data_IF_965390267970
#
_entry.id   IF_965390267970
#
_cell.length_a   1.000
_cell.length_b   1.000
_cell.length_c   1.000
_cell.angle_alpha   90.00
_cell.angle_beta   90.00
_cell.angle_gamma   90.00
#
_symmetry.space_group_name_H-M   'P 1'
#
loop_
_entity.id
_entity.type
_entity.pdbx_description
1 polymer ?
#
# COMPACT_ATOMS: atom_id res chain seq x y z
N UNK A 1 4.74 52.72 21.56
CA UNK A 1 5.73 51.30 21.70
C UNK A 1 5.47 50.50 23.12
N UNK A 2 4.22 51.58 23.53
CA UNK A 2 4.12 50.44 24.80
C UNK A 2 2.64 49.89 24.52
N UNK A 3 2.08 50.70 24.20
CA UNK A 3 0.60 49.86 23.76
C UNK A 3 0.42 48.50 22.87
N UNK A 4 1.53 48.37 21.85
CA UNK A 4 2.30 47.55 21.30
C UNK A 4 2.57 46.00 21.75
N UNK A 5 3.70 46.42 22.96
CA UNK A 5 4.02 45.51 23.90
C UNK A 5 3.25 44.97 25.17
N UNK A 6 1.55 46.05 25.66
CA UNK A 6 0.72 45.45 26.33
C UNK A 6 -0.12 44.84 25.61
N UNK A 7 -0.40 44.69 24.14
CA UNK A 7 -1.36 44.02 23.38
C UNK A 7 -0.52 42.66 23.01
N UNK A 8 0.55 42.48 22.62
CA UNK A 8 1.45 41.22 22.72
C UNK A 8 1.28 40.78 24.16
N UNK A 9 1.66 41.35 25.47
CA UNK A 9 1.41 40.40 26.25
C UNK A 9 0.03 39.61 26.87
N UNK A 10 -1.22 40.30 26.65
CA UNK A 10 -2.27 40.27 26.64
C UNK A 10 -2.56 38.68 25.63
N UNK A 11 -1.92 38.48 24.39
CA UNK A 11 -2.30 37.76 23.41
C UNK A 11 -1.68 36.19 24.02
N UNK A 12 -0.34 36.44 24.47
CA UNK A 12 0.39 35.29 25.15
C UNK A 12 0.04 34.84 26.44
N UNK A 13 -0.53 35.66 27.09
CA UNK A 13 -1.15 35.45 28.90
C UNK A 13 -2.60 34.28 28.24
N UNK A 14 -3.38 34.90 27.17
CA UNK A 14 -4.52 34.02 26.74
C UNK A 14 -4.61 32.83 26.25
N UNK A 15 -2.89 32.63 25.48
CA UNK A 15 -2.53 31.12 24.97
C UNK A 15 -2.60 30.07 26.00
N UNK A 16 -1.82 30.10 27.42
CA UNK A 16 -1.62 29.29 28.18
C UNK A 16 -3.05 29.01 29.12
N UNK A 17 -3.90 29.36 28.88
CA UNK A 17 -5.62 28.98 29.73
C UNK A 17 -6.45 27.98 29.23
N UNK A 18 -5.50 27.73 27.70
CA UNK A 18 -6.25 26.29 27.18
C UNK A 18 -5.51 25.00 27.90
N UNK A 19 -5.25 25.27 28.85
CA UNK A 19 -4.58 23.99 29.70
C UNK A 19 -5.51 22.99 30.44
N UNK A 20 -5.87 21.87 29.99
CA UNK A 20 -7.04 20.73 30.40
C UNK A 20 -6.77 20.76 32.09
N UNK A 21 -8.62 21.38 32.01
CA UNK A 21 -8.90 20.90 33.18
C UNK A 21 -9.52 19.86 33.63
N UNK A 22 -8.73 18.76 33.84
CA UNK A 22 -9.03 17.71 34.54
C UNK A 22 -9.10 17.90 35.92
N UNK A 23 -9.79 18.59 36.15
CA UNK A 23 -10.23 18.25 38.10
C UNK A 23 -10.76 17.15 38.49
N UNK A 24 -9.51 16.19 39.27
CA UNK A 24 -9.70 14.75 40.18
C UNK A 24 -10.49 15.08 40.88
N UNK A 25 -11.90 14.46 40.12
CA UNK A 25 -12.78 13.81 41.67
C UNK A 25 -12.66 12.66 41.81
N UNK A 26 -12.68 11.70 43.04
CA UNK A 26 -11.45 11.07 44.08
C UNK A 26 -12.48 9.55 43.13
N UNK A 27 -12.01 8.94 42.70
CA UNK A 27 -11.94 7.59 43.12
C UNK A 27 -12.42 6.91 41.41
N UNK A 28 -12.32 7.13 40.40
CA UNK A 28 -12.38 6.50 39.04
C UNK A 28 -11.17 7.03 38.15
N UNK A 29 -9.86 6.58 38.41
CA UNK A 29 -9.66 6.64 37.18
C UNK A 29 -9.76 5.76 36.50
N UNK A 30 -10.58 6.41 34.86
CA UNK A 30 -10.98 5.72 33.87
C UNK A 30 -9.60 5.42 33.58
N UNK A 31 -9.49 3.47 34.10
CA UNK A 31 -8.39 2.56 32.72
C UNK A 31 -9.10 3.03 31.35
N UNK A 32 -9.09 4.06 30.67
CA UNK A 32 -8.96 3.65 29.39
C UNK A 32 -8.57 3.02 28.81
N UNK A 33 -8.35 1.48 28.71
CA UNK A 33 -7.45 0.61 28.27
C UNK A 33 -8.22 1.25 26.83
N UNK A 34 -6.72 1.78 26.11
CA UNK A 34 -6.90 1.63 24.64
C UNK A 34 -7.95 0.80 24.23
N UNK A 35 -8.79 1.36 24.25
CA UNK A 35 -10.06 0.56 23.19
C UNK A 35 -9.12 0.42 21.95
N UNK A 36 -8.64 -0.15 21.32
CA UNK A 36 -7.64 -0.53 20.11
C UNK A 36 -9.18 0.21 19.18
N UNK A 37 -9.07 0.98 19.30
CA UNK A 37 -9.70 1.28 17.75
C UNK A 37 -8.78 0.80 16.68
N UNK A 38 -8.72 -0.12 16.28
CA UNK A 38 -8.38 -1.31 15.98
C UNK A 38 -9.53 -0.68 14.46
N UNK A 39 -8.53 -0.17 13.61
CA UNK A 39 -8.91 0.37 12.11
C UNK A 39 -10.39 -0.71 11.79
N UNK A 40 -11.07 -0.59 11.10
CA UNK A 40 -11.78 -1.62 10.69
C UNK A 40 -11.08 -2.53 9.85
N UNK A 41 -11.48 -3.68 9.99
CA UNK A 41 -10.40 -4.75 9.16
C UNK A 41 -9.80 -4.18 8.14
N UNK A 42 -11.38 -3.31 7.21
CA UNK A 42 -11.10 -3.39 5.72
C UNK A 42 -10.10 -2.03 5.59
N UNK A 43 -10.27 -0.86 6.63
CA UNK A 43 -9.11 -0.21 6.62
C UNK A 43 -7.56 -0.53 6.86
N UNK A 44 -7.53 -1.09 7.86
CA UNK A 44 -6.24 -2.15 8.06
C UNK A 44 -5.80 -2.94 6.35
N UNK A 45 -6.42 -3.40 6.10
CA UNK A 45 -6.77 -4.19 4.39
C UNK A 45 -6.15 -3.54 3.76
N UNK A 46 -7.19 -2.33 3.44
CA UNK A 46 -7.01 -1.29 2.29
C UNK A 46 -5.45 -0.05 2.98
N UNK A 47 -4.61 0.04 3.90
CA UNK A 47 -3.61 0.83 4.01
C UNK A 47 -2.28 -0.11 3.81
N UNK A 48 -2.82 -1.24 4.51
CA UNK A 48 -1.62 -2.65 4.15
C UNK A 48 -1.46 -2.18 2.43
N UNK A 49 -2.27 -2.54 2.04
CA UNK A 49 -1.87 -2.67 0.43
C UNK A 49 -1.20 -0.93 -0.27
N UNK A 50 -1.75 -0.37 0.29
CA UNK A 50 -1.61 1.09 -0.14
C UNK A 50 -0.20 0.99 0.11
N UNK A 51 0.06 0.79 1.17
CA UNK A 51 1.91 0.96 1.93
C UNK A 51 2.52 0.03 1.29
N UNK A 52 2.17 -1.29 0.43
CA UNK A 52 3.06 -1.89 0.02
C UNK A 52 3.08 -1.68 -1.71
N UNK A 53 1.85 -0.73 -2.03
CA UNK A 53 2.03 0.14 -4.02
C UNK A 53 2.94 0.60 -3.51
N UNK A 54 3.12 2.00 -2.56
CA UNK A 54 4.03 3.18 -1.95
C UNK A 54 5.16 2.86 -2.00
N UNK A 55 5.41 1.63 -0.93
CA UNK A 55 6.65 1.00 -0.65
C UNK A 55 7.62 0.61 -2.19
N UNK A 56 6.38 0.21 -3.45
CA UNK A 56 6.93 -0.67 -4.39
C UNK A 56 7.55 0.52 -5.26
N UNK A 57 6.85 1.59 -5.57
CA UNK A 57 7.21 2.24 -6.30
C UNK A 57 8.38 3.45 -5.97
N UNK A 58 8.18 3.60 -4.79
CA UNK A 58 9.50 4.04 -4.18
C UNK A 58 11.09 3.24 -3.91
N UNK A 59 11.08 1.90 -4.05
CA UNK A 59 12.30 0.63 -4.23
C UNK A 59 12.34 1.06 -6.25
N UNK A 60 11.22 0.86 -6.85
CA UNK A 60 11.46 0.66 -8.31
C UNK A 60 11.59 1.22 -9.32
N UNK A 61 10.92 2.77 -8.85
CA UNK A 61 10.40 4.16 -9.40
C UNK A 61 12.47 4.32 -9.75
N UNK A 62 13.12 3.97 -10.69
CA UNK A 62 14.69 4.98 -10.73
C UNK A 62 14.28 6.47 -11.35
N UNK A 63 13.62 6.75 -11.58
CA UNK A 63 13.94 8.16 -12.29
C UNK A 63 13.17 9.16 -11.62
N UNK A 64 11.86 8.84 -10.39
CA UNK A 64 11.31 9.47 -9.46
C UNK A 64 10.63 10.51 -10.02
N UNK A 65 9.47 9.81 -10.75
CA UNK A 65 8.76 10.24 -11.40
C UNK A 65 7.29 9.78 -10.68
N UNK A 66 7.04 9.01 -9.55
CA UNK A 66 6.32 8.47 -9.67
C UNK A 66 5.28 7.46 -9.64
N UNK A 67 5.72 7.39 -10.67
CA UNK A 67 5.03 6.16 -11.65
C UNK A 67 6.16 4.99 -11.95
N UNK A 68 5.54 3.84 -12.48
CA UNK A 68 6.41 2.69 -12.68
C UNK A 68 6.36 2.27 -14.32
N UNK A 69 7.04 2.55 -14.86
CA UNK A 69 7.50 2.08 -16.56
C UNK A 69 7.33 0.76 -16.54
N UNK A 70 7.34 -0.12 -17.71
CA UNK A 70 7.15 -1.28 -18.35
C UNK A 70 8.63 -1.90 -17.97
N UNK A 71 9.55 -1.53 -17.92
CA UNK A 71 10.94 -1.79 -17.85
C UNK A 71 11.06 -1.93 -16.27
N UNK A 72 10.79 -1.00 -15.48
CA UNK A 72 10.97 -1.33 -14.06
C UNK A 72 9.39 -2.44 -13.13
N UNK A 73 8.51 -2.07 -13.81
CA UNK A 73 7.75 -3.27 -13.45
C UNK A 73 8.42 -4.63 -13.45
N UNK A 74 9.07 -4.97 -14.69
CA UNK A 74 9.43 -6.12 -14.79
C UNK A 74 10.70 -6.79 -13.97
N UNK A 75 11.53 -5.34 -13.43
CA UNK A 75 12.31 -5.69 -12.42
C UNK A 75 11.71 -6.25 -10.80
N UNK A 76 10.18 -5.97 -10.91
CA UNK A 76 10.19 -6.61 -9.76
C UNK A 76 9.75 -8.07 -9.74
N UNK A 77 10.44 -9.16 -8.77
CA UNK A 77 10.01 -10.07 -8.43
C UNK A 77 9.09 -10.78 -8.62
N UNK A 78 7.86 -10.27 -7.84
CA UNK A 78 6.76 -10.92 -7.96
C UNK A 78 6.00 -11.05 -9.31
N UNK A 79 6.11 -10.30 -10.30
CA UNK A 79 5.61 -9.31 -11.19
C UNK A 79 6.62 -10.54 -12.35
N UNK A 80 7.71 -11.35 -12.33
CA UNK A 80 8.14 -11.75 -12.76
C UNK A 80 7.56 -13.07 -12.60
N UNK A 81 7.48 -13.59 -11.19
CA UNK A 81 6.62 -15.04 -10.87
C UNK A 81 5.30 -15.25 -11.56
N UNK A 82 4.51 -14.05 -11.65
CA UNK A 82 2.95 -14.02 -11.75
C UNK A 82 3.26 -14.02 -13.51
N UNK A 83 4.07 -13.35 -14.11
CA UNK A 83 4.31 -13.34 -15.84
C UNK A 83 4.68 -15.39 -15.83
N UNK A 84 5.40 -15.74 -15.13
CA UNK A 84 5.90 -17.13 -15.72
C UNK A 84 4.64 -17.86 -15.27
N UNK A 85 4.29 -17.51 -14.28
CA UNK A 85 3.13 -18.67 -13.93
C UNK A 85 2.25 -18.84 -14.88
N UNK A 86 1.90 -17.19 -15.28
CA UNK A 86 0.73 -17.29 -16.67
C UNK A 86 1.11 -17.78 -17.83
N UNK A 87 2.50 -17.99 -18.37
CA UNK A 87 2.50 -18.47 -19.27
C UNK A 87 2.83 -19.96 -19.33
N UNK A 88 3.52 -20.47 -17.95
CA UNK A 88 3.25 -22.25 -17.68
C UNK A 88 1.99 -22.44 -17.59
N UNK A 89 0.82 -22.20 -17.26
CA UNK A 89 -0.57 -22.65 -17.37
C UNK A 89 -0.81 -21.85 -18.49
N UNK A 90 -0.61 -21.30 -19.72
CA UNK A 90 -1.08 -21.34 -21.47
C UNK A 90 -0.28 -22.45 -21.94
N UNK A 91 0.79 -22.87 -21.76
CA UNK A 91 1.70 -24.27 -22.36
C UNK A 91 1.07 -25.38 -22.07
N UNK A 92 0.54 -25.59 -21.22
CA UNK A 92 0.05 -27.22 -20.54
C UNK A 92 -1.42 -26.60 -20.84
N UNK A 93 -2.19 -25.61 -22.03
CA UNK A 93 -3.60 -25.56 -22.15
C UNK A 93 -3.27 -25.81 -23.86
N UNK A 94 -2.20 -25.31 -24.45
CA UNK A 94 -1.71 -25.29 -25.93
C UNK A 94 -1.34 -27.15 -26.34
N UNK A 95 -0.88 -27.68 -25.34
CA UNK A 95 -0.58 -29.05 -25.76
C UNK A 95 -1.70 -30.19 -26.24
N UNK A 96 -2.34 -29.83 -27.35
CA UNK A 96 -3.21 -30.79 -28.05
C UNK A 96 -1.96 -31.94 -28.69
N UNK A 97 -2.06 -33.42 -28.87
CA UNK A 97 -1.68 -34.17 -29.37
C UNK A 97 -1.82 -33.75 -30.58
N UNK A 98 -0.16 -33.77 -31.02
CA UNK A 98 0.28 -33.90 -32.39
C UNK A 98 -0.26 -35.32 -32.60
N UNK A 99 -1.37 -35.56 -33.21
CA UNK A 99 -1.38 -36.64 -33.94
C UNK A 99 -0.54 -36.19 -35.07
N UNK A 100 0.96 -37.04 -35.71
CA UNK A 100 1.63 -37.39 -36.74
C UNK A 100 0.49 -37.95 -37.41
N UNK A 101 -0.18 -37.71 -38.18
CA UNK A 101 -1.28 -38.44 -39.54
C UNK A 101 0.01 -38.20 -40.45
N UNK A 102 0.52 -38.99 -40.25
CA UNK A 102 1.47 -40.11 -41.44
C UNK A 102 0.61 -39.99 -42.44
N UNK A 103 0.57 -39.26 -43.45
CA UNK A 103 -0.14 -39.56 -45.00
C UNK A 103 0.62 -40.44 -45.44
N UNK A 104 -0.11 -41.52 -45.18
CA UNK A 104 0.11 -42.72 -46.12
C UNK A 104 -0.14 -42.70 -47.47
N UNK A 105 0.85 -41.58 -48.93
CA UNK A 105 0.52 -41.64 -50.28
C UNK A 105 1.05 -42.45 -50.89
N UNK A 106 0.13 -43.79 -50.83
CA UNK A 106 0.52 -45.49 -51.54
C UNK A 106 0.43 -44.40 -52.81
N UNK A 107 1.66 -44.71 -53.49
CA UNK A 107 1.74 -45.15 -54.73
C UNK A 107 1.31 -45.82 -55.36
N UNK A 108 0.41 -45.75 -56.22
CA UNK A 108 -0.18 -46.69 -56.86
C UNK A 108 0.49 -46.69 -58.45
N UNK A 109 1.20 -47.51 -58.85
CA UNK A 109 1.77 -47.70 -60.38
C UNK A 109 2.68 -48.99 -59.98
#
# INVERSE_FOLDING_TARGET
MHVFVSLCLTVLLFEEISGQFFTKTTNSIPRMGRSDKSLPNLVRRVARTLFLVIKMVGEYDQDGNGELNPEELMDIPFIQSAIRKSFEGKEMKGQYPFQDCSIHISKAY
#
